data_IF_320973465650
#
_entry.id   IF_320973465650
#
_cell.length_a   1.000
_cell.length_b   1.000
_cell.length_c   1.000
_cell.angle_alpha   90.00
_cell.angle_beta   90.00
_cell.angle_gamma   90.00
#
_symmetry.space_group_name_H-M   'P 1'
#
loop_
_entity.id
_entity.type
_entity.pdbx_description
1 polymer ?
#
# COMPACT_ATOMS: atom_id res chain seq x y z
N UNK A 1 19.29 -13.30 10.87
CA UNK A 1 18.92 -11.74 9.79
C UNK A 1 19.97 -10.84 10.53
N UNK A 2 21.01 -10.64 9.82
CA UNK A 2 21.89 -9.87 9.97
C UNK A 2 21.37 -8.40 9.74
N UNK A 3 21.15 -7.48 10.48
CA UNK A 3 20.51 -6.37 10.53
C UNK A 3 21.46 -5.51 9.36
N UNK A 4 20.97 -5.05 8.32
CA UNK A 4 21.92 -4.32 7.74
C UNK A 4 22.42 -2.91 8.25
N UNK A 5 23.87 -2.62 8.06
CA UNK A 5 24.10 -1.39 8.84
C UNK A 5 22.99 -0.20 8.90
N UNK A 6 22.99 0.73 7.81
CA UNK A 6 22.05 1.68 7.69
C UNK A 6 20.57 1.30 7.97
N UNK A 7 19.90 0.20 8.31
CA UNK A 7 18.91 -0.21 9.15
C UNK A 7 19.18 0.13 10.82
N UNK A 8 19.85 0.03 11.10
CA UNK A 8 20.41 -0.01 12.26
C UNK A 8 20.64 1.85 12.58
N UNK A 9 21.06 2.31 12.03
CA UNK A 9 21.26 3.71 11.93
C UNK A 9 19.85 4.45 12.03
N UNK A 10 19.07 3.94 11.08
CA UNK A 10 17.66 4.38 10.57
C UNK A 10 16.64 3.74 12.31
N UNK A 11 17.25 3.40 13.17
CA UNK A 11 16.21 3.00 14.25
C UNK A 11 17.42 3.55 14.80
N UNK A 12 18.22 4.18 14.74
CA UNK A 12 19.26 5.04 15.95
C UNK A 12 18.61 6.58 15.86
N UNK A 13 18.64 6.88 14.67
CA UNK A 13 17.61 8.08 14.05
C UNK A 13 16.45 8.51 14.33
N UNK A 14 15.75 7.33 14.79
CA UNK A 14 14.60 6.67 15.57
C UNK A 14 14.12 8.27 16.61
N UNK A 15 15.30 7.33 17.51
CA UNK A 15 15.19 7.47 18.89
C UNK A 15 15.77 8.74 19.15
N UNK A 16 16.90 9.65 18.65
CA UNK A 16 17.37 10.83 18.32
C UNK A 16 16.85 12.02 17.43
N UNK A 17 16.68 11.67 16.57
CA UNK A 17 16.30 12.93 15.98
C UNK A 17 14.74 13.50 15.87
N UNK A 18 14.86 14.66 15.76
CA UNK A 18 13.48 15.34 16.07
C UNK A 18 12.66 15.61 15.39
N UNK A 19 13.34 15.87 13.47
CA UNK A 19 12.64 15.40 12.64
C UNK A 19 13.19 14.63 11.34
N UNK A 20 12.81 13.17 11.24
CA UNK A 20 13.35 11.97 10.25
C UNK A 20 14.04 12.50 8.90
N UNK A 21 14.72 12.35 8.17
CA UNK A 21 15.24 12.68 6.97
C UNK A 21 14.36 11.24 6.47
N UNK A 22 13.99 11.78 4.56
CA UNK A 22 13.69 10.71 3.62
C UNK A 22 14.53 9.59 3.59
N UNK A 23 15.78 9.74 4.03
CA UNK A 23 16.48 8.62 3.92
C UNK A 23 16.64 7.95 5.04
N UNK A 24 16.07 8.35 6.39
CA UNK A 24 15.68 7.62 7.34
C UNK A 24 14.08 6.49 7.10
N UNK A 25 13.31 8.07 6.86
CA UNK A 25 11.89 6.86 6.19
C UNK A 25 12.24 5.43 5.14
N UNK A 26 12.73 5.50 3.71
CA UNK A 26 13.08 5.06 3.29
C UNK A 26 13.71 3.92 3.91
N UNK A 27 15.11 3.48 4.45
CA UNK A 27 15.38 2.17 5.42
C UNK A 27 14.50 1.65 6.09
N UNK A 28 13.66 2.70 6.76
CA UNK A 28 12.84 1.86 7.85
C UNK A 28 11.44 0.87 6.67
N UNK A 29 11.54 1.39 5.81
CA UNK A 29 9.99 1.23 4.75
C UNK A 29 10.93 -0.24 4.08
N UNK A 30 12.53 0.10 3.53
CA UNK A 30 13.19 -1.51 3.19
C UNK A 30 12.87 -2.54 4.21
N UNK A 31 13.14 -1.83 5.63
CA UNK A 31 13.14 -2.72 6.68
C UNK A 31 11.99 -3.35 6.99
N UNK A 32 10.59 -2.99 6.64
CA UNK A 32 9.12 -3.84 6.66
C UNK A 32 8.94 -4.34 5.40
N UNK A 33 9.47 -3.89 4.06
CA UNK A 33 9.36 -4.43 3.17
C UNK A 33 10.56 -6.00 3.33
N UNK A 34 11.02 -6.10 3.71
CA UNK A 34 11.88 -7.19 4.16
C UNK A 34 11.39 -8.17 5.12
N UNK A 35 10.53 -7.82 6.27
CA UNK A 35 10.01 -8.47 7.08
C UNK A 35 8.59 -8.89 6.39
N UNK A 36 7.84 -8.20 5.71
CA UNK A 36 7.28 -9.45 5.00
C UNK A 36 7.62 -10.04 3.29
N UNK A 37 8.65 -9.96 3.39
CA UNK A 37 9.06 -10.56 1.76
C UNK A 37 9.02 -11.92 1.79
N UNK A 38 8.99 -12.52 0.61
CA UNK A 38 8.95 -14.06 0.50
C UNK A 38 10.61 -14.38 0.14
N UNK A 39 11.05 -15.59 0.51
CA UNK A 39 12.43 -16.02 0.65
C UNK A 39 12.65 -15.90 -1.04
N UNK A 40 13.97 -15.19 -0.52
CA UNK A 40 14.54 -14.82 -2.23
C UNK A 40 14.33 -13.69 -3.34
N UNK A 41 12.81 -12.95 -2.23
CA UNK A 41 12.47 -11.71 -3.36
C UNK A 41 12.75 -10.72 -2.44
N UNK A 42 13.43 -9.76 -3.18
CA UNK A 42 13.87 -8.44 -2.93
C UNK A 42 13.14 -7.05 -3.43
N UNK A 43 12.45 -6.58 -2.27
CA UNK A 43 11.70 -5.54 -2.79
C UNK A 43 11.88 -4.92 -1.87
N UNK A 44 11.78 -3.18 -2.03
CA UNK A 44 12.37 -1.89 -1.14
C UNK A 44 10.87 -1.02 -0.99
N UNK A 45 10.27 -0.96 -1.50
CA UNK A 45 9.08 -0.33 -1.71
C UNK A 45 8.00 -0.53 -1.37
N UNK A 46 7.20 -0.28 -0.29
CA UNK A 46 5.61 -0.72 0.29
C UNK A 46 5.06 -1.41 -0.86
N UNK A 47 4.05 0.36 -2.06
CA UNK A 47 3.77 -0.22 -2.97
C UNK A 47 3.84 -1.28 -3.86
N UNK A 48 5.30 -1.44 -4.31
CA UNK A 48 5.56 -2.63 -4.73
C UNK A 48 5.37 -3.84 -4.51
N UNK A 49 5.69 -3.78 -3.23
CA UNK A 49 6.02 -5.15 -2.04
C UNK A 49 4.12 -5.68 -2.22
N UNK A 50 3.22 -5.00 -1.72
CA UNK A 50 2.03 -4.82 -1.79
C UNK A 50 1.66 -5.29 -2.89
N UNK A 51 1.84 -4.74 -4.23
CA UNK A 51 1.11 -5.14 -5.34
C UNK A 51 1.96 -7.05 -5.89
N UNK A 52 2.97 -6.97 -5.40
CA UNK A 52 3.41 -8.48 -6.03
C UNK A 52 2.50 -9.24 -4.89
N UNK A 53 2.54 -9.23 -3.75
CA UNK A 53 1.95 -10.15 -2.68
C UNK A 53 0.83 -10.11 -3.09
N UNK A 54 -0.12 -9.01 -3.75
CA UNK A 54 -2.21 -9.39 -3.89
C UNK A 54 -1.66 -9.56 -5.13
N UNK A 55 -0.48 -9.47 -5.71
CA UNK A 55 -0.97 -10.58 -7.39
C UNK A 55 -0.49 -11.60 -7.93
N UNK A 56 0.81 -12.05 -7.05
CA UNK A 56 1.17 -13.31 -7.34
C UNK A 56 0.58 -14.14 -5.72
N UNK A 57 0.10 -13.95 -4.89
CA UNK A 57 0.33 -14.46 -3.80
C UNK A 57 -1.51 -14.96 -3.02
N UNK A 58 -2.08 -13.87 -3.56
CA UNK A 58 -3.26 -13.54 -3.09
C UNK A 58 -3.53 -12.89 -1.58
N UNK A 59 -2.56 -12.74 -1.89
CA UNK A 59 -2.54 -12.14 -0.01
C UNK A 59 -3.80 -11.85 0.34
N UNK A 60 -4.01 -11.84 1.31
CA UNK A 60 -5.31 -11.66 2.26
C UNK A 60 -5.09 -10.26 3.31
N UNK A 61 -5.30 -9.58 3.71
CA UNK A 61 -5.22 -8.40 3.92
C UNK A 61 -4.66 -8.19 5.42
N UNK A 62 -4.17 -9.31 5.79
CA UNK A 62 -3.49 -9.29 7.46
C UNK A 62 -2.00 -9.62 6.68
N UNK A 63 -1.65 -10.34 5.52
CA UNK A 63 -0.23 -10.39 5.06
C UNK A 63 0.37 -9.70 4.60
N UNK A 64 -0.43 -8.41 4.11
CA UNK A 64 0.02 -7.87 3.14
C UNK A 64 0.65 -6.55 3.86
N UNK A 65 1.89 -5.75 3.69
CA UNK A 65 2.66 -5.34 4.75
C UNK A 65 1.75 -3.62 4.85
N UNK A 66 1.69 -2.64 5.70
CA UNK A 66 1.07 -1.52 5.41
C UNK A 66 1.37 -0.94 4.71
N UNK A 67 0.35 0.06 4.76
CA UNK A 67 0.00 1.13 3.37
C UNK A 67 1.23 2.33 3.66
N UNK A 68 1.42 3.10 2.81
CA UNK A 68 2.61 3.86 3.11
C UNK A 68 1.89 4.91 4.01
N UNK A 69 0.89 5.41 4.13
CA UNK A 69 -0.01 6.37 4.93
C UNK A 69 0.40 5.65 6.44
N UNK A 70 -0.14 4.16 6.80
CA UNK A 70 0.21 3.58 7.72
C UNK A 70 1.36 3.31 8.58
N UNK A 71 2.59 3.01 7.87
CA UNK A 71 3.86 3.38 7.68
C UNK A 71 4.05 4.19 8.56
N UNK A 72 4.04 5.65 7.56
CA UNK A 72 4.04 7.00 7.78
C UNK A 72 3.62 7.42 9.34
N UNK A 73 2.36 6.79 10.01
CA UNK A 73 1.76 7.22 10.97
C UNK A 73 2.50 6.43 12.29
N UNK A 74 2.91 4.99 12.05
CA UNK A 74 3.29 4.25 12.77
C UNK A 74 4.88 4.41 12.95
N UNK A 75 5.65 5.43 11.65
CA UNK A 75 7.04 5.61 12.11
C UNK A 75 6.68 6.66 13.22
N UNK A 76 5.93 8.05 13.01
CA UNK A 76 5.54 8.82 14.16
C UNK A 76 5.44 8.28 15.43
N UNK A 77 4.58 7.39 15.87
CA UNK A 77 4.09 6.96 16.84
C UNK A 77 5.56 6.06 17.33
N UNK A 78 6.30 5.37 16.76
CA UNK A 78 7.75 4.50 17.15
C UNK A 78 8.31 5.58 17.84
N UNK A 79 8.38 6.85 17.13
CA UNK A 79 9.36 7.94 17.24
C UNK A 79 9.39 8.68 18.64
N UNK A 80 8.17 8.44 19.35
CA UNK A 80 7.86 8.60 21.00
C UNK A 80 8.20 7.59 21.55
N UNK A 81 8.11 6.33 21.22
CA UNK A 81 8.80 5.42 22.17
C UNK A 81 10.06 5.23 21.81
N UNK A 82 10.38 5.43 21.08
CA UNK A 82 12.19 5.53 20.44
C UNK A 82 12.87 6.56 21.61
N UNK A 83 12.13 8.00 21.61
CA UNK A 83 12.42 8.47 22.52
C UNK A 83 12.36 8.58 23.83
N UNK A 84 11.78 8.20 24.48
CA UNK A 84 11.49 7.94 26.10
C UNK A 84 13.03 6.59 26.42
N UNK A 85 12.81 5.85 25.42
CA UNK A 85 13.67 4.59 25.32
C UNK A 85 15.04 4.99 25.76
N UNK A 86 15.47 5.85 24.39
CA UNK A 86 16.64 6.60 24.06
C UNK A 86 17.09 7.73 25.48
N UNK A 87 16.57 8.26 26.25
CA UNK A 87 16.71 8.94 26.95
C UNK A 87 16.15 8.17 28.29
N UNK A 88 16.75 7.23 28.78
CA UNK A 88 16.00 5.94 29.88
C UNK A 88 17.10 6.53 31.09
N UNK A 89 18.32 7.06 30.74
CA UNK A 89 18.95 7.68 31.85
C UNK A 89 19.30 9.02 31.86
N UNK A 90 17.99 9.51 31.75
CA UNK A 90 18.08 11.05 31.85
C UNK A 90 16.57 11.35 33.03
N UNK A 91 17.11 12.13 34.14
CA UNK A 91 16.01 12.11 35.22
C UNK A 91 14.83 12.60 34.74
N UNK A 92 14.94 14.30 33.93
CA UNK A 92 13.82 14.84 33.34
C UNK A 92 14.46 14.58 31.71
N UNK A 93 13.02 13.46 30.87
CA UNK A 93 13.10 13.50 29.77
C UNK A 93 12.49 14.32 28.90
N UNK A 94 12.86 14.86 27.98
CA UNK A 94 12.50 15.33 26.47
C UNK A 94 11.30 15.03 26.10
N UNK A 95 9.95 14.97 25.78
CA UNK A 95 8.74 14.59 25.59
C UNK A 95 8.30 15.42 23.78
N UNK A 96 8.53 14.21 22.83
CA UNK A 96 7.70 14.63 21.49
C UNK A 96 5.93 14.86 21.71
N UNK A 97 5.66 15.71 21.41
CA UNK A 97 3.62 16.20 21.85
C UNK A 97 3.37 14.64 20.48
N UNK A 98 2.36 14.28 21.30
CA UNK A 98 2.01 12.96 20.98
C UNK A 98 0.71 13.84 19.30
N UNK A 99 0.07 14.80 19.12
CA UNK A 99 -0.26 15.91 18.30
C UNK A 99 0.41 15.52 17.22
N UNK A 100 1.83 15.29 17.41
CA UNK A 100 2.53 16.08 16.11
C UNK A 100 3.45 14.44 15.73
N UNK A 101 2.74 13.61 16.55
CA UNK A 101 3.48 12.54 16.23
C UNK A 101 2.50 11.23 16.21
N UNK A 102 1.37 11.28 15.13
CA UNK A 102 0.43 10.12 14.70
C UNK A 102 -0.24 9.92 16.13
N UNK A 103 -0.68 10.54 16.74
CA UNK A 103 -2.19 10.63 17.65
C UNK A 103 -2.97 11.78 17.18
N UNK A 104 -4.65 11.60 17.76
CA UNK A 104 -5.45 12.85 17.65
C UNK A 104 -5.68 12.43 19.04
N UNK A 105 -6.61 13.36 19.96
CA UNK A 105 -7.52 14.05 20.61
C UNK A 105 -8.49 13.70 20.44
N UNK A 106 -9.37 13.30 21.37
CA UNK A 106 -10.68 13.01 21.47
C UNK A 106 -11.08 13.95 22.58
N UNK A 107 -12.54 14.14 22.44
CA UNK A 107 -13.47 15.24 23.52
C UNK A 107 -13.10 14.84 24.70
N UNK A 108 -13.07 13.18 24.80
CA UNK A 108 -12.92 12.98 26.42
C UNK A 108 -11.29 12.99 26.93
N UNK A 109 -10.56 13.90 26.35
CA UNK A 109 -9.12 13.94 26.55
C UNK A 109 -8.15 12.71 26.38
N UNK A 110 -8.64 11.44 25.73
CA UNK A 110 -7.70 10.54 25.27
C UNK A 110 -7.17 10.87 24.02
N UNK A 111 -5.98 10.15 23.93
CA UNK A 111 -5.43 9.82 22.73
C UNK A 111 -5.48 8.52 22.01
N UNK A 112 -6.06 8.78 20.77
CA UNK A 112 -6.59 7.69 19.65
C UNK A 112 -5.12 7.84 18.83
N UNK A 113 -4.48 6.64 18.55
CA UNK A 113 -3.66 6.84 17.14
C UNK A 113 -4.14 7.15 15.98
N UNK A 114 -3.52 7.47 15.08
CA UNK A 114 -4.06 8.13 13.45
C UNK A 114 -3.90 6.67 13.00
N UNK A 115 -4.58 6.00 12.51
CA UNK A 115 -4.11 4.85 11.99
C UNK A 115 -3.37 4.67 10.25
N UNK A 116 -4.06 5.88 9.75
CA UNK A 116 -3.20 6.17 8.68
C UNK A 116 -4.00 7.56 8.30
N UNK A 117 -3.11 8.38 7.09
CA UNK A 117 -3.27 9.52 6.45
C UNK A 117 -3.93 9.69 5.10
N UNK A 118 -4.09 8.39 4.33
CA UNK A 118 -4.25 8.03 2.65
C UNK A 118 -5.02 7.07 3.29
N UNK A 119 -6.07 7.27 2.30
CA UNK A 119 -7.01 6.25 1.75
C UNK A 119 -6.79 4.74 1.80
N UNK A 120 -7.21 3.96 2.45
CA UNK A 120 -6.62 2.10 2.68
C UNK A 120 -6.67 1.61 1.38
N UNK A 121 -7.40 2.06 0.26
CA UNK A 121 -7.23 1.61 -1.14
C UNK A 121 -7.57 2.41 -2.08
N UNK A 122 -7.47 2.74 -3.55
CA UNK A 122 -7.58 3.72 -4.48
C UNK A 122 -8.89 2.97 -4.55
N UNK A 123 -10.33 4.00 -4.85
CA UNK A 123 -11.46 3.90 -5.09
C UNK A 123 -11.26 2.55 -5.86
N UNK A 124 -11.22 2.69 -6.84
CA UNK A 124 -10.94 1.37 -8.34
C UNK A 124 -10.61 -0.36 -7.27
N UNK A 125 -9.82 0.19 -6.58
CA UNK A 125 -9.63 -1.11 -5.92
C UNK A 125 -10.89 -1.75 -4.87
N UNK A 126 -11.19 -0.93 -4.05
CA UNK A 126 -12.66 -1.26 -3.41
C UNK A 126 -13.76 -1.36 -4.37
N UNK A 127 -13.87 -0.90 -5.52
CA UNK A 127 -14.98 -1.56 -6.49
C UNK A 127 -14.24 -2.45 -7.51
N UNK A 128 -13.44 -3.25 -6.94
CA UNK A 128 -12.71 -4.55 -8.24
C UNK A 128 -13.63 -5.43 -8.40
N UNK A 129 -14.35 -5.18 -9.72
CA UNK A 129 -14.69 -6.24 -10.48
C UNK A 129 -13.66 -7.03 -11.72
N UNK A 130 -13.67 -7.90 -10.68
CA UNK A 130 -12.94 -9.03 -11.29
C UNK A 130 -14.04 -9.74 -12.12
N UNK A 131 -14.11 -10.68 -13.12
CA UNK A 131 -14.84 -11.86 -13.63
C UNK A 131 -13.95 -12.78 -13.12
N UNK A 132 -14.62 -14.03 -13.52
CA UNK A 132 -14.18 -15.67 -13.47
C UNK A 132 -14.98 -15.76 -14.95
N UNK A 133 -14.85 -15.42 -15.77
CA UNK A 133 -15.85 -15.28 -17.07
C UNK A 133 -14.99 -16.80 -17.73
N UNK A 134 -15.70 -17.47 -17.90
CA UNK A 134 -14.51 -18.95 -19.04
C UNK A 134 -15.45 -18.82 -20.36
N UNK A 135 -15.94 -17.85 -20.78
CA UNK A 135 -16.13 -17.16 -22.39
C UNK A 135 -15.48 -15.83 -22.60
N UNK A 136 -15.45 -15.34 -23.33
CA UNK A 136 -14.52 -14.22 -24.33
C UNK A 136 -15.12 -12.68 -23.17
N UNK A 137 -16.01 -12.74 -22.27
CA UNK A 137 -15.79 -11.76 -22.02
C UNK A 137 -16.94 -10.66 -23.35
N UNK A 138 -17.71 -11.02 -23.56
CA UNK A 138 -18.85 -9.99 -24.83
C UNK A 138 -19.89 -9.70 -23.75
N UNK A 139 -20.45 -10.14 -23.32
CA UNK A 139 -21.97 -10.74 -22.54
C UNK A 139 -21.85 -9.50 -21.63
N UNK A 140 -22.82 -9.34 -21.01
CA UNK A 140 -23.05 -8.60 -19.84
C UNK A 140 -23.64 -9.81 -18.65
N UNK A 141 -23.07 -11.37 -19.49
CA UNK A 141 -22.27 -11.95 -17.85
C UNK A 141 -21.73 -11.82 -17.20
N UNK A 142 -20.21 -11.14 -18.29
CA UNK A 142 -19.29 -10.96 -17.79
C UNK A 142 -19.53 -9.49 -16.46
N UNK A 143 -19.09 -9.46 -15.32
CA UNK A 143 -19.08 -8.67 -14.38
C UNK A 143 -18.58 -7.13 -14.78
N UNK A 144 -17.48 -6.96 -15.00
CA UNK A 144 -17.17 -6.25 -15.93
C UNK A 144 -17.25 -5.28 -16.75
N UNK A 145 -18.09 -6.36 -18.13
CA UNK A 145 -18.70 -5.70 -18.95
C UNK A 145 -19.84 -5.10 -18.35
N UNK A 146 -20.71 -5.27 -17.57
CA UNK A 146 -21.92 -5.05 -16.93
C UNK A 146 -21.56 -3.88 -16.17
N UNK A 147 -20.33 -3.35 -16.06
CA UNK A 147 -20.31 -2.17 -14.80
C UNK A 147 -19.56 -1.20 -16.27
N UNK A 148 -19.61 -1.40 -17.58
CA UNK A 148 -18.60 -0.67 -18.54
C UNK A 148 -17.18 -0.76 -18.23
N UNK A 149 -16.37 -1.37 -17.61
CA UNK A 149 -15.14 -1.78 -17.57
C UNK A 149 -14.28 -3.12 -18.42
N UNK A 150 -13.65 -2.42 -18.45
CA UNK A 150 -12.36 -3.42 -19.23
C UNK A 150 -11.71 -4.87 -18.35
N UNK A 151 -11.67 -5.93 -18.77
CA UNK A 151 -11.09 -6.67 -18.15
C UNK A 151 -9.93 -6.42 -17.83
N UNK A 152 -9.09 -6.28 -16.29
CA UNK A 152 -7.93 -5.96 -16.24
C UNK A 152 -6.85 -7.48 -16.12
N UNK A 153 -5.96 -7.48 -16.05
CA UNK A 153 -4.95 -8.79 -15.56
C UNK A 153 -5.22 -9.16 -14.37
N UNK A 154 -6.58 -8.68 -13.46
CA UNK A 154 -6.90 -8.87 -11.85
C UNK A 154 -8.44 -10.10 -12.12
N UNK A 155 -8.63 -9.91 -13.60
CA UNK A 155 -9.63 -11.09 -14.06
C UNK A 155 -9.34 -12.15 -14.49
N UNK A 156 -9.49 -13.50 -13.89
CA UNK A 156 -9.73 -14.96 -13.77
C UNK A 156 -10.19 -15.16 -15.43
N UNK A 157 -10.50 -14.48 -16.30
CA UNK A 157 -11.08 -14.77 -17.20
C UNK A 157 -10.21 -15.69 -18.27
N UNK A 158 -11.03 -16.77 -19.10
CA UNK A 158 -10.25 -16.86 -20.46
C UNK A 158 -9.22 -16.58 -21.20
N UNK A 159 -8.07 -16.97 -21.33
CA UNK A 159 -7.01 -16.16 -22.20
C UNK A 159 -7.18 -15.80 -23.40
N UNK A 160 -8.17 -15.95 -23.90
CA UNK A 160 -9.26 -14.85 -25.02
C UNK A 160 -10.43 -14.29 -24.50
N UNK A 161 -9.85 -12.98 -23.73
CA UNK A 161 -10.49 -11.70 -23.13
C UNK A 161 -10.92 -10.90 -24.57
N UNK A 162 -12.13 -10.97 -24.88
CA UNK A 162 -12.52 -9.64 -25.58
C UNK A 162 -13.21 -8.65 -25.29
N UNK A 163 -12.54 -8.37 -24.24
CA UNK A 163 -13.03 -7.20 -23.59
C UNK A 163 -12.18 -6.11 -22.76
N UNK A 164 -10.69 -6.52 -23.19
CA UNK A 164 -9.28 -6.11 -22.55
C UNK A 164 -9.29 -4.69 -23.05
N UNK A 165 -8.06 -4.14 -22.68
CA UNK A 165 -8.08 -2.17 -22.54
C UNK A 165 -7.62 -2.28 -24.52
N UNK A 166 -6.46 -3.48 -24.92
CA UNK A 166 -5.93 -3.66 -26.06
C UNK A 166 -7.03 -3.82 -27.05
N UNK A 167 -7.88 -4.69 -26.78
CA UNK A 167 -8.79 -5.18 -28.08
C UNK A 167 -10.12 -3.83 -28.51
N UNK A 168 -10.33 -3.09 -26.91
CA UNK A 168 -11.27 -2.13 -27.20
C UNK A 168 -10.65 -1.28 -27.84
N UNK A 169 -9.41 -0.67 -27.82
CA UNK A 169 -8.91 0.48 -28.81
C UNK A 169 -8.61 0.20 -30.08
N UNK A 170 -8.63 -1.36 -30.82
CA UNK A 170 -8.35 -1.65 -31.85
C UNK A 170 -9.52 -1.50 -32.72
N UNK A 171 -10.73 -1.70 -32.41
CA UNK A 171 -11.68 -0.97 -33.37
C UNK A 171 -11.69 0.22 -33.59
N UNK A 172 -10.97 0.64 -34.79
CA UNK A 172 -11.41 1.96 -35.39
C UNK A 172 -12.74 1.84 -35.95
N UNK A 173 -13.56 2.43 -35.73
CA UNK A 173 -15.15 2.90 -35.93
C UNK A 173 -15.26 2.19 -38.09
N UNK A 174 -15.79 0.88 -38.30
CA UNK A 174 -15.60 0.91 -39.57
C UNK A 174 -17.01 0.82 -40.09
N UNK A 175 -17.85 2.18 -39.75
CA UNK A 175 -18.70 2.35 -40.03
C UNK A 175 -18.48 3.74 -41.69
N UNK A 176 -18.31 3.62 -42.20
CA UNK A 176 -17.95 3.58 -44.02
C UNK A 176 -19.26 3.53 -44.34
N UNK A 177 -20.15 4.36 -44.72
CA UNK A 177 -21.03 4.44 -46.12
C UNK A 177 -22.45 3.84 -46.44
N UNK A 178 -23.99 4.06 -46.48
CA UNK A 178 -24.05 4.70 -47.64
C UNK A 178 -25.91 5.10 -47.52
N UNK A 179 -25.93 5.86 -48.29
CA UNK A 179 -27.41 6.15 -48.76
C UNK A 179 -29.12 6.06 -48.06
N UNK A 180 -29.10 8.13 -47.64
CA UNK A 180 -30.36 8.46 -48.65
C UNK A 180 -29.96 9.75 -48.87
#
# INVERSE_FOLDING_TARGET
MNAEEHIIEAFHNICHDQKLSENTRSRLEEFVCSAYSPKGIHISRIPELRRYLFCKYMAESDRLPPTVGALSQHILRAQIQGRVWGQACIPQQERLDPMLHGYYKLDDMKLQPKTTDLPSAPEAIVEMVRCQCKSNCTSNRCSCKRKNLPCTDLCLCSTNCDNDEDTLTKNPDSDDDRDS
#
